data_IF_722499947515
#
_entry.id   IF_722499947515
#
_cell.length_a   1.000
_cell.length_b   1.000
_cell.length_c   1.000
_cell.angle_alpha   90.00
_cell.angle_beta   90.00
_cell.angle_gamma   90.00
#
_symmetry.space_group_name_H-M   'P 1'
#
loop_
_entity.id
_entity.type
_entity.pdbx_description
1 polymer ?
#
# COMPACT_ATOMS: atom_id res chain seq x y z
N UNK A 1 -9.93 -6.66 -5.90
CA UNK A 1 -8.37 -7.14 -6.44
C UNK A 1 -7.38 -6.75 -5.57
N UNK A 2 -6.74 -8.10 -4.71
CA UNK A 2 -5.67 -7.55 -4.04
C UNK A 2 -4.62 -7.30 -4.33
N UNK A 3 -4.27 -5.96 -3.64
CA UNK A 3 -2.90 -5.12 -3.97
C UNK A 3 -1.97 -4.84 -2.71
N UNK A 4 -0.83 -5.44 -2.58
CA UNK A 4 0.25 -5.34 -2.20
C UNK A 4 1.24 -3.93 -2.55
N UNK A 5 1.69 -3.26 -1.41
CA UNK A 5 2.08 -1.93 -1.49
C UNK A 5 3.46 -1.92 -0.41
N UNK A 6 4.73 -2.20 -0.50
CA UNK A 6 6.19 -2.24 -0.01
C UNK A 6 6.54 -0.42 -0.62
N UNK A 7 6.48 -0.16 0.82
CA UNK A 7 6.93 0.89 0.63
C UNK A 7 7.48 1.93 1.84
N UNK A 8 8.73 2.25 2.11
CA UNK A 8 9.04 2.39 3.68
C UNK A 8 8.68 4.09 3.87
N UNK A 9 8.60 5.06 2.66
CA UNK A 9 8.08 6.28 3.15
C UNK A 9 6.59 6.47 3.22
N UNK A 10 6.08 6.82 4.45
CA UNK A 10 4.66 6.87 5.33
C UNK A 10 3.71 7.43 4.58
N UNK A 11 4.41 8.67 3.80
CA UNK A 11 3.35 9.52 3.04
C UNK A 11 2.76 9.03 1.63
N UNK A 12 3.96 8.12 1.13
CA UNK A 12 3.62 7.89 -0.07
C UNK A 12 3.22 6.70 -0.53
N UNK A 13 3.02 5.60 0.96
CA UNK A 13 2.84 4.66 0.94
C UNK A 13 1.11 4.60 1.52
N UNK A 14 0.63 5.70 2.48
CA UNK A 14 -0.88 6.22 2.24
C UNK A 14 -1.34 7.08 1.24
N UNK A 15 -0.52 7.48 0.53
CA UNK A 15 -1.08 8.01 -0.49
C UNK A 15 -1.47 6.88 -1.70
N UNK A 16 -0.76 6.04 -1.87
CA UNK A 16 -0.70 4.49 -2.83
C UNK A 16 -1.98 3.92 -2.30
N UNK A 17 -1.93 3.63 -0.78
CA UNK A 17 -3.22 3.20 -0.03
C UNK A 17 -4.37 3.21 -0.39
N UNK A 18 -4.69 5.23 -0.36
CA UNK A 18 -6.01 5.65 -0.45
C UNK A 18 -6.36 5.55 -1.87
N UNK A 19 -5.23 5.92 -3.21
CA UNK A 19 -5.71 5.82 -4.29
C UNK A 19 -6.42 4.91 -4.73
N UNK A 20 -5.04 2.86 -4.23
CA UNK A 20 -5.91 2.20 -4.76
C UNK A 20 -7.43 1.54 -4.18
N UNK A 21 -7.48 1.92 -3.17
CA UNK A 21 -8.82 2.09 -2.15
C UNK A 21 -9.70 2.75 -3.03
N UNK A 22 -9.53 3.77 -3.42
CA UNK A 22 -10.76 4.58 -4.15
C UNK A 22 -11.02 3.75 -5.43
N UNK A 23 -10.43 2.84 -6.19
CA UNK A 23 -10.01 1.94 -7.01
C UNK A 23 -10.99 0.83 -6.71
N UNK A 24 -11.40 0.53 -5.68
CA UNK A 24 -12.04 -0.67 -5.54
C UNK A 24 -11.15 -1.74 -5.01
N UNK A 25 -9.05 -1.34 -4.59
CA UNK A 25 -8.89 -2.40 -4.48
C UNK A 25 -8.51 -2.72 -2.73
N UNK A 26 -8.65 -4.11 -2.49
CA UNK A 26 -8.22 -4.49 -0.85
C UNK A 26 -6.77 -4.26 -0.65
N UNK A 27 -5.98 -2.86 0.03
CA UNK A 27 -4.85 -3.00 0.23
C UNK A 27 -4.60 -3.25 1.45
N UNK A 28 -2.89 -4.07 1.66
CA UNK A 28 -2.31 -4.66 2.55
C UNK A 28 -0.34 -3.82 1.68
N UNK A 29 -0.30 -2.75 3.16
CA UNK A 29 1.06 -2.21 3.27
C UNK A 29 2.22 -3.13 4.19
N UNK A 30 3.32 -2.44 3.39
CA UNK A 30 4.40 -2.93 4.49
C UNK A 30 5.49 -1.84 4.33
N UNK A 31 6.23 -1.73 5.54
CA UNK A 31 7.38 -0.64 5.67
C UNK A 31 8.47 -1.39 4.66
N UNK A 32 9.04 -2.36 4.65
CA UNK A 32 9.62 -3.17 3.67
C UNK A 32 9.57 -4.53 3.27
N UNK A 33 10.49 -4.95 2.54
CA UNK A 33 10.36 -6.17 1.71
C UNK A 33 10.54 -7.59 2.97
N UNK A 34 11.22 -7.03 4.18
CA UNK A 34 10.72 -8.81 4.96
C UNK A 34 9.87 -8.66 5.61
N UNK A 35 8.89 -7.88 5.83
CA UNK A 35 7.56 -7.39 6.50
C UNK A 35 6.71 -8.50 5.32
N UNK A 36 6.54 -7.80 4.20
CA UNK A 36 5.52 -8.14 2.87
C UNK A 36 5.52 -9.67 2.75
#
# INVERSE_FOLDING_TARGET
MKTLIVEGDMKSQCLLAKVLAERGHEVVSYDNAEQA
#
